data_IF_962578647207
#
_entry.id   IF_962578647207
#
_cell.length_a   1.000
_cell.length_b   1.000
_cell.length_c   1.000
_cell.angle_alpha   90.00
_cell.angle_beta   90.00
_cell.angle_gamma   90.00
#
_symmetry.space_group_name_H-M   'P 1'
#
loop_
_entity.id
_entity.type
_entity.pdbx_description
1 polymer ?
#
# COMPACT_ATOMS: atom_id res chain seq x y z
N UNK A 1 36.55 23.47 -50.89
CA UNK A 1 37.84 23.74 -50.31
C UNK A 1 38.17 24.79 -49.85
N UNK A 2 38.77 24.99 -48.73
CA UNK A 2 39.54 25.63 -47.68
C UNK A 2 39.60 26.00 -46.84
N UNK A 3 41.25 25.59 -46.23
CA UNK A 3 41.81 24.75 -45.05
C UNK A 3 42.15 26.08 -44.04
N UNK A 4 42.15 26.42 -43.03
CA UNK A 4 43.04 26.87 -42.12
C UNK A 4 43.20 26.39 -40.78
N UNK A 5 43.60 25.39 -40.02
CA UNK A 5 44.77 25.63 -39.09
C UNK A 5 44.20 25.81 -37.73
N UNK A 6 44.35 24.78 -36.39
CA UNK A 6 45.16 24.12 -35.75
C UNK A 6 45.91 25.34 -34.91
N UNK A 7 45.75 25.30 -33.89
CA UNK A 7 46.56 25.98 -32.45
C UNK A 7 46.04 25.08 -30.88
N UNK A 8 46.66 23.69 -31.22
CA UNK A 8 46.57 23.48 -29.30
C UNK A 8 47.65 24.29 -28.41
N UNK A 9 47.07 23.91 -27.29
CA UNK A 9 47.47 23.93 -26.07
C UNK A 9 46.51 23.43 -24.80
N UNK A 10 47.81 22.74 -24.39
CA UNK A 10 47.46 21.31 -23.68
C UNK A 10 47.15 21.71 -22.29
N UNK A 11 47.39 20.63 -20.83
CA UNK A 11 46.48 20.92 -19.68
C UNK A 11 47.06 21.92 -18.57
N UNK A 12 46.57 22.18 -17.95
CA UNK A 12 47.05 22.62 -16.51
C UNK A 12 46.77 21.56 -15.38
N UNK A 13 47.86 21.83 -15.06
CA UNK A 13 48.08 20.18 -13.73
C UNK A 13 47.43 20.39 -12.52
N UNK A 14 47.13 19.60 -11.77
CA UNK A 14 47.08 19.39 -10.41
C UNK A 14 47.49 20.03 -9.69
N UNK A 15 47.03 21.00 -8.61
CA UNK A 15 47.62 21.15 -7.45
C UNK A 15 46.71 20.54 -6.26
N UNK A 16 47.20 20.02 -5.67
CA UNK A 16 46.79 19.55 -4.06
C UNK A 16 47.23 19.98 -3.21
N UNK A 17 46.17 20.70 -3.00
CA UNK A 17 46.07 21.79 -1.46
C UNK A 17 46.40 20.89 -0.44
N UNK A 18 47.66 20.11 0.18
CA UNK A 18 47.53 19.75 1.67
C UNK A 18 47.30 21.22 2.61
N UNK A 19 45.97 21.10 3.39
CA UNK A 19 46.22 22.06 4.21
C UNK A 19 46.25 21.26 5.72
N UNK A 20 47.24 21.69 6.52
CA UNK A 20 47.50 21.30 7.57
C UNK A 20 46.65 21.09 8.73
N UNK A 21 46.13 20.97 9.52
CA UNK A 21 45.13 20.41 10.66
C UNK A 21 45.76 21.91 11.22
N UNK A 22 45.83 23.00 11.49
CA UNK A 22 45.45 23.87 12.59
C UNK A 22 44.82 23.95 13.40
N UNK A 23 44.78 23.31 14.56
CA UNK A 23 43.60 23.12 16.04
C UNK A 23 43.64 24.35 16.26
N UNK A 24 42.61 25.25 16.02
CA UNK A 24 42.60 26.08 16.56
C UNK A 24 41.76 26.03 17.81
N UNK A 25 42.10 25.94 19.09
CA UNK A 25 41.36 25.47 20.01
C UNK A 25 40.45 27.10 20.54
N UNK A 26 39.63 27.05 19.98
CA UNK A 26 38.31 27.74 19.87
C UNK A 26 37.76 27.76 20.90
N UNK A 27 38.02 28.20 22.21
CA UNK A 27 37.51 27.89 23.75
C UNK A 27 35.82 28.26 23.71
N UNK A 28 34.71 27.63 23.01
CA UNK A 28 33.58 27.39 23.42
C UNK A 28 33.22 27.72 24.53
N UNK A 29 33.00 28.93 25.34
CA UNK A 29 32.50 29.25 26.45
C UNK A 29 31.58 28.15 26.61
N UNK A 30 31.26 27.94 27.43
CA UNK A 30 30.22 26.86 28.43
C UNK A 30 29.00 27.34 28.05
N UNK A 31 28.69 27.00 27.08
CA UNK A 31 26.94 27.55 27.02
C UNK A 31 26.50 25.98 27.61
N UNK A 32 25.93 26.30 28.90
CA UNK A 32 24.84 25.98 30.03
C UNK A 32 23.86 24.95 29.05
N UNK A 33 24.03 23.57 29.10
CA UNK A 33 23.70 22.38 28.66
C UNK A 33 22.08 22.64 28.20
N UNK A 34 22.05 22.62 26.56
CA UNK A 34 20.62 22.56 26.79
C UNK A 34 20.06 20.79 27.02
N UNK A 35 19.37 20.83 27.87
CA UNK A 35 18.29 19.54 28.59
C UNK A 35 18.12 19.65 27.04
N UNK A 36 18.67 18.67 26.18
CA UNK A 36 18.10 17.73 25.13
C UNK A 36 17.85 16.50 26.33
N UNK A 37 16.68 16.38 25.93
CA UNK A 37 15.72 15.06 26.48
C UNK A 37 16.51 13.31 25.77
N UNK A 38 17.54 13.22 25.54
CA UNK A 38 17.82 11.89 24.37
C UNK A 38 17.06 10.77 25.89
N UNK A 39 17.47 10.98 26.87
CA UNK A 39 17.09 9.64 27.73
C UNK A 39 15.33 9.43 27.50
N UNK A 40 14.47 10.23 27.64
CA UNK A 40 12.97 9.95 27.50
C UNK A 40 12.82 9.18 25.88
N UNK A 41 13.20 9.90 24.88
CA UNK A 41 13.04 9.59 23.47
C UNK A 41 13.83 7.78 23.55
N UNK A 42 14.66 7.56 24.13
CA UNK A 42 15.70 6.33 24.13
C UNK A 42 14.79 5.25 25.13
N UNK A 43 14.22 5.61 25.97
CA UNK A 43 13.48 4.61 26.91
C UNK A 43 12.24 4.61 26.19
N UNK A 44 11.39 5.53 25.37
CA UNK A 44 10.25 5.35 24.60
C UNK A 44 10.17 3.94 23.39
N UNK A 45 11.75 4.77 22.69
CA UNK A 45 11.96 3.60 21.98
C UNK A 45 12.29 2.31 22.32
N UNK A 46 13.21 2.15 23.42
CA UNK A 46 13.47 0.48 24.05
C UNK A 46 12.26 -0.25 24.22
N UNK A 47 11.04 0.57 24.60
CA UNK A 47 9.71 0.28 24.98
C UNK A 47 9.19 -0.50 24.11
N UNK A 48 9.31 0.15 22.95
CA UNK A 48 8.54 -0.04 21.47
C UNK A 48 9.04 -1.74 20.95
N UNK A 49 10.62 -1.23 20.67
CA UNK A 49 11.34 -2.64 20.19
C UNK A 49 10.56 -4.06 21.35
N UNK A 50 10.21 -4.08 22.66
CA UNK A 50 9.89 -4.53 23.38
C UNK A 50 8.27 -5.53 22.83
N UNK A 51 7.49 -4.11 23.11
CA UNK A 51 6.27 -4.51 22.42
C UNK A 51 5.98 -5.09 20.81
N UNK A 52 6.97 -4.66 20.20
CA UNK A 52 7.16 -5.18 18.99
C UNK A 52 7.49 -7.02 18.49
N UNK A 53 8.57 -6.96 19.69
CA UNK A 53 9.50 -8.34 19.41
C UNK A 53 8.15 -9.52 20.76
N UNK A 54 7.37 -9.05 21.57
CA UNK A 54 6.34 -9.55 22.46
C UNK A 54 4.99 -9.76 21.64
N UNK A 55 4.54 -8.79 20.77
CA UNK A 55 2.91 -9.42 19.76
C UNK A 55 3.56 -10.01 18.46
N UNK A 56 4.91 -10.01 17.72
CA UNK A 56 5.28 -11.03 17.13
C UNK A 56 4.43 -9.24 15.62
N UNK A 57 5.20 -8.49 15.72
CA UNK A 57 4.65 -7.33 14.90
C UNK A 57 4.62 -8.00 13.71
N UNK A 58 3.49 -7.36 12.67
CA UNK A 58 3.49 -8.22 11.59
C UNK A 58 4.42 -7.04 10.43
N UNK A 59 4.75 -7.33 9.60
CA UNK A 59 5.33 -6.16 8.85
C UNK A 59 4.71 -6.17 7.34
N UNK A 60 5.05 -4.74 7.49
CA UNK A 60 3.82 -4.22 6.25
C UNK A 60 2.71 -3.99 6.93
N UNK A 61 2.13 -4.20 8.47
CA UNK A 61 1.03 -3.87 8.80
C UNK A 61 -0.53 -2.88 7.92
N UNK A 62 -0.12 -1.76 7.74
CA UNK A 62 -0.99 -1.23 6.75
C UNK A 62 -1.33 -1.26 5.42
N UNK A 63 -0.25 -2.72 4.65
CA UNK A 63 -0.50 -3.22 4.05
C UNK A 63 -1.46 -4.30 3.76
N UNK A 64 -1.57 -5.18 5.15
CA UNK A 64 -1.64 -6.44 5.29
C UNK A 64 -3.48 -6.07 5.52
N UNK A 65 -3.66 -5.14 6.77
CA UNK A 65 -4.88 -4.52 7.15
C UNK A 65 -5.03 -2.55 7.62
N UNK A 66 -5.32 -2.78 6.22
CA UNK A 66 -5.60 -1.47 5.45
C UNK A 66 -6.91 -0.68 6.27
N UNK A 67 -7.94 -1.14 6.64
CA UNK A 67 -9.09 -1.13 7.22
C UNK A 67 -9.00 -0.53 8.77
N UNK A 68 -7.29 -1.62 9.33
CA UNK A 68 -7.67 -1.12 10.77
C UNK A 68 -6.13 0.54 10.89
N UNK A 69 -5.92 0.44 9.24
CA UNK A 69 -5.17 2.09 9.95
C UNK A 69 -6.21 3.39 10.04
N UNK A 70 -5.32 4.11 10.84
CA UNK A 70 -6.26 5.89 10.99
C UNK A 70 -6.61 6.27 9.46
N UNK A 71 -7.30 7.12 9.61
CA UNK A 71 -7.60 8.19 8.58
C UNK A 71 -6.64 9.37 8.73
N UNK A 72 -5.93 9.52 7.15
CA UNK A 72 -4.58 10.23 6.87
C UNK A 72 -5.21 11.66 7.18
N UNK A 73 -6.66 11.79 7.18
CA UNK A 73 -7.14 13.07 7.48
C UNK A 73 -7.35 13.40 9.37
N UNK A 74 -6.64 14.10 9.78
CA UNK A 74 -6.83 14.44 10.93
C UNK A 74 -7.68 14.64 11.95
N UNK A 75 -8.81 15.48 11.03
CA UNK A 75 -10.10 16.11 11.35
C UNK A 75 -11.03 15.18 11.80
N UNK A 76 -11.22 14.02 11.08
CA UNK A 76 -11.89 12.72 10.81
C UNK A 76 -11.42 11.88 12.00
N UNK A 77 -10.56 12.04 12.88
CA UNK A 77 -10.20 10.73 13.86
C UNK A 77 -10.61 11.12 14.66
N UNK A 78 -11.22 10.23 15.35
CA UNK A 78 -11.79 10.66 17.02
C UNK A 78 -11.71 8.55 17.75
N UNK A 79 -11.13 8.55 18.27
CA UNK A 79 -10.40 7.40 19.51
C UNK A 79 -11.98 6.38 19.59
N UNK A 80 -12.70 7.20 20.51
CA UNK A 80 -14.37 6.46 21.02
C UNK A 80 -14.80 5.68 19.52
N UNK A 81 -14.87 6.71 18.32
CA UNK A 81 -15.37 6.12 17.15
C UNK A 81 -14.52 4.71 16.67
N UNK A 82 -13.40 5.25 16.78
CA UNK A 82 -12.34 4.01 15.92
C UNK A 82 -12.82 2.91 16.58
N UNK A 83 -12.74 2.99 18.25
CA UNK A 83 -12.92 1.78 19.49
C UNK A 83 -14.17 0.98 18.46
N UNK A 84 -14.86 1.58 18.76
CA UNK A 84 -16.45 1.09 18.11
C UNK A 84 -16.37 0.49 17.48
N UNK A 85 -15.84 1.18 16.35
CA UNK A 85 -15.99 0.58 14.46
C UNK A 85 -14.98 -0.71 14.45
N UNK A 86 -13.88 -1.08 15.39
CA UNK A 86 -13.01 -1.96 15.61
C UNK A 86 -13.46 -2.73 16.44
N UNK A 87 -14.92 -2.85 17.06
CA UNK A 87 -15.23 -3.69 18.13
C UNK A 87 -16.26 -4.70 16.87
N UNK A 88 -16.80 -3.45 16.12
CA UNK A 88 -17.75 -4.05 15.39
C UNK A 88 -16.95 -5.28 14.20
N UNK A 89 -16.76 -4.56 13.66
CA UNK A 89 -15.29 -5.32 12.67
C UNK A 89 -14.76 -6.70 12.73
N UNK A 90 -14.17 -6.45 14.53
CA UNK A 90 -13.72 -7.98 15.04
C UNK A 90 -14.79 -8.79 15.07
N UNK A 91 -15.89 -8.21 15.16
CA UNK A 91 -17.14 -9.44 15.86
C UNK A 91 -17.91 -10.08 14.22
N UNK A 92 -17.73 -8.45 13.26
CA UNK A 92 -17.54 -9.63 11.73
C UNK A 92 -16.69 -10.53 11.28
N UNK A 93 -15.61 -10.07 11.38
CA UNK A 93 -14.60 -11.17 11.43
C UNK A 93 -14.58 -12.73 11.88
N UNK A 94 -15.23 -12.98 13.00
CA UNK A 94 -16.29 -13.96 13.47
C UNK A 94 -16.34 -15.28 12.69
N UNK A 95 -17.81 -14.36 11.44
CA UNK A 95 -18.92 -14.29 11.05
C UNK A 95 -18.27 -14.90 10.06
N UNK A 96 -17.60 -14.21 9.11
CA UNK A 96 -16.92 -13.96 7.75
C UNK A 96 -15.42 -14.32 7.84
N UNK A 97 -14.93 -15.22 7.18
CA UNK A 97 -13.28 -15.20 6.75
C UNK A 97 -12.85 -14.54 5.78
N UNK A 98 -12.07 -13.73 6.11
CA UNK A 98 -11.70 -12.09 5.28
C UNK A 98 -9.89 -12.65 5.28
N UNK A 99 -9.51 -13.34 4.03
CA UNK A 99 -7.90 -13.70 3.52
C UNK A 99 -7.18 -12.52 4.04
N UNK A 100 -5.98 -12.65 4.09
CA UNK A 100 -4.59 -11.70 3.41
C UNK A 100 -5.19 -11.43 1.59
N UNK A 101 -4.85 -10.45 1.37
CA UNK A 101 -5.22 -9.92 0.15
C UNK A 101 -4.95 -8.76 -0.30
N UNK A 102 -4.31 -8.36 -1.57
CA UNK A 102 -3.57 -7.12 -1.48
C UNK A 102 -3.88 -6.84 -3.33
N UNK A 103 -3.65 -5.33 -3.79
CA UNK A 103 -3.82 -4.60 -4.72
C UNK A 103 -3.04 -5.27 -5.64
N UNK A 104 -3.55 -6.16 -6.84
CA UNK A 104 -2.78 -7.11 -8.22
C UNK A 104 -3.27 -8.73 -7.78
N UNK A 105 -3.78 -8.86 -5.97
CA UNK A 105 -4.25 -10.33 -6.20
C UNK A 105 -5.84 -10.22 -6.51
N UNK A 106 -5.79 -11.69 -6.98
CA UNK A 106 -6.86 -12.32 -7.90
C UNK A 106 -7.65 -12.83 -6.72
N UNK A 107 -9.16 -12.26 -6.73
CA UNK A 107 -10.00 -12.49 -5.47
C UNK A 107 -11.43 -12.83 -6.43
N UNK A 108 -11.88 -14.14 -5.46
CA UNK A 108 -13.24 -14.50 -5.79
C UNK A 108 -13.94 -14.42 -4.67
N UNK A 109 -15.30 -13.41 -4.88
CA UNK A 109 -16.16 -12.93 -3.59
C UNK A 109 -17.74 -13.55 -4.16
N UNK A 110 -18.48 -14.24 -3.21
CA UNK A 110 -19.85 -14.88 -3.09
C UNK A 110 -20.51 -14.17 -2.42
N UNK A 111 -21.74 -13.66 -3.01
CA UNK A 111 -22.25 -12.65 -2.31
C UNK A 111 -24.19 -13.20 -2.60
N UNK A 112 -24.89 -13.20 -1.54
CA UNK A 112 -26.04 -13.69 -1.83
C UNK A 112 -26.84 -12.40 -1.85
N UNK A 113 -27.98 -12.46 -2.94
CA UNK A 113 -28.69 -11.29 -3.26
C UNK A 113 -30.03 -12.15 -3.40
N UNK A 114 -31.04 -11.40 -3.15
CA UNK A 114 -32.76 -11.59 -2.83
C UNK A 114 -33.13 -11.72 -4.20
N UNK A 115 -32.57 -10.61 -4.94
CA UNK A 115 -33.73 -10.18 -6.28
C UNK A 115 -33.12 -11.52 -7.26
N UNK A 116 -31.70 -11.80 -7.50
CA UNK A 116 -31.60 -12.48 -8.52
C UNK A 116 -32.47 -13.80 -8.26
N UNK A 117 -32.05 -14.73 -9.46
CA UNK A 117 -32.57 -16.04 -9.54
C UNK A 117 -31.45 -16.81 -8.63
N UNK A 118 -30.78 -16.81 -8.44
CA UNK A 118 -29.50 -17.75 -7.86
C UNK A 118 -29.32 -16.79 -6.46
N UNK A 119 -29.77 -17.66 -5.64
CA UNK A 119 -29.41 -17.51 -3.94
C UNK A 119 -27.76 -17.02 -3.52
N UNK A 120 -26.83 -17.42 -4.25
CA UNK A 120 -25.31 -16.80 -4.70
C UNK A 120 -24.83 -16.62 -5.67
N UNK A 121 -24.01 -15.29 -5.68
CA UNK A 121 -23.59 -15.22 -6.94
C UNK A 121 -21.66 -15.04 -6.85
N UNK A 122 -21.40 -15.44 -7.35
CA UNK A 122 -19.81 -15.70 -7.05
C UNK A 122 -19.21 -14.40 -8.45
N UNK A 123 -18.28 -13.85 -8.25
CA UNK A 123 -17.69 -12.80 -8.96
C UNK A 123 -15.94 -13.13 -8.73
N UNK A 124 -15.26 -13.34 -9.88
CA UNK A 124 -14.01 -13.26 -9.94
C UNK A 124 -13.25 -12.12 -10.44
N UNK A 125 -12.45 -11.78 -10.08
CA UNK A 125 -11.51 -10.54 -10.63
C UNK A 125 -10.07 -10.09 -10.00
N UNK A 126 -9.31 -9.25 -10.89
CA UNK A 126 -8.03 -8.83 -10.10
C UNK A 126 -8.52 -7.42 -9.34
N UNK A 127 -8.06 -7.55 -8.01
CA UNK A 127 -7.92 -6.58 -7.08
C UNK A 127 -7.18 -5.30 -7.49
N UNK A 128 -8.02 -4.38 -7.42
CA UNK A 128 -7.67 -3.23 -8.59
C UNK A 128 -6.93 -1.95 -7.67
N UNK A 129 -7.69 -2.07 -6.64
CA UNK A 129 -7.69 -0.64 -5.38
C UNK A 129 -8.62 -1.17 -3.80
N UNK A 130 -7.63 -0.69 -2.96
CA UNK A 130 -8.23 -0.79 -1.35
C UNK A 130 -8.38 0.57 -1.11
N UNK A 131 -9.76 0.98 -0.66
CA UNK A 131 -10.05 1.99 -0.05
C UNK A 131 -10.46 2.09 1.46
N UNK A 132 -10.24 3.53 1.78
CA UNK A 132 -10.92 4.08 2.94
C UNK A 132 -10.92 2.64 3.64
N UNK A 133 -11.56 3.63 5.18
CA UNK A 133 -11.01 2.85 6.53
C UNK A 133 -11.98 2.48 7.27
N UNK A 134 -11.73 1.64 8.42
CA UNK A 134 -13.16 1.26 9.34
C UNK A 134 -13.82 0.53 8.43
N UNK A 135 -14.97 0.24 9.16
CA UNK A 135 -16.40 -0.38 8.83
C UNK A 135 -16.53 -0.15 7.25
N UNK A 136 -16.20 0.91 6.40
CA UNK A 136 -16.33 1.36 5.25
C UNK A 136 -15.20 1.04 4.36
N UNK A 137 -14.57 0.07 4.62
CA UNK A 137 -13.26 -0.19 4.09
C UNK A 137 -13.54 -1.44 2.99
N UNK A 138 -13.44 -0.72 1.52
CA UNK A 138 -13.86 -0.87 0.05
C UNK A 138 -12.63 -1.64 -0.93
N UNK A 139 -13.18 -2.41 -1.35
CA UNK A 139 -12.02 -2.77 -2.91
C UNK A 139 -12.75 -3.28 -3.69
N UNK A 140 -12.21 -2.80 -5.26
CA UNK A 140 -13.16 -2.97 -6.15
C UNK A 140 -12.21 -4.43 -7.06
N UNK A 141 -13.14 -5.01 -7.58
CA UNK A 141 -12.77 -5.99 -8.20
C UNK A 141 -13.15 -5.95 -9.72
N UNK A 142 -11.93 -6.14 -10.87
CA UNK A 142 -12.08 -5.89 -12.06
C UNK A 142 -12.06 -7.43 -12.75
N UNK A 143 -12.92 -7.65 -13.95
CA UNK A 143 -12.72 -8.49 -14.79
C UNK A 143 -13.04 -8.38 -16.22
N UNK A 144 -12.36 -8.74 -17.29
CA UNK A 144 -13.19 -8.74 -18.59
C UNK A 144 -14.06 -9.90 -18.98
N UNK A 145 -15.18 -10.17 -18.69
CA UNK A 145 -16.11 -11.03 -19.38
C UNK A 145 -16.42 -11.10 -20.37
N UNK A 146 -16.65 -11.95 -21.52
CA UNK A 146 -17.24 -11.86 -23.03
C UNK A 146 -16.69 -10.46 -23.70
N UNK A 147 -15.81 -10.08 -23.60
CA UNK A 147 -15.20 -8.88 -23.76
C UNK A 147 -15.38 -7.32 -23.54
N UNK A 148 -16.76 -7.55 -21.99
CA UNK A 148 -17.02 -6.55 -21.36
C UNK A 148 -16.43 -6.26 -20.39
N UNK A 149 -15.56 -5.33 -19.94
CA UNK A 149 -14.80 -4.78 -18.43
C UNK A 149 -15.98 -4.38 -17.87
N UNK A 150 -16.35 -5.57 -16.55
CA UNK A 150 -17.02 -5.33 -15.45
C UNK A 150 -16.28 -4.81 -13.89
N UNK A 151 -16.47 -4.08 -13.39
CA UNK A 151 -15.98 -3.66 -12.13
C UNK A 151 -16.94 -3.74 -11.07
N UNK A 152 -16.84 -4.12 -10.25
CA UNK A 152 -17.40 -4.08 -8.60
C UNK A 152 -16.83 -3.80 -7.75
N UNK A 153 -17.73 -3.32 -6.83
CA UNK A 153 -16.92 -2.38 -5.95
C UNK A 153 -17.75 -3.21 -4.61
N UNK A 154 -16.97 -3.64 -3.42
CA UNK A 154 -17.41 -4.63 -2.28
C UNK A 154 -16.72 -3.67 -1.35
N UNK A 155 -17.94 -3.42 -0.25
CA UNK A 155 -17.95 -3.18 1.20
C UNK A 155 -17.35 -4.07 1.76
N UNK A 156 -15.89 -4.41 2.82
CA UNK A 156 -15.55 -5.39 3.46
C UNK A 156 -16.76 -6.17 4.24
N UNK A 157 -17.15 -5.37 4.74
CA UNK A 157 -18.00 -5.97 6.30
C UNK A 157 -19.07 -6.29 5.81
N UNK A 158 -20.03 -5.61 4.52
CA UNK A 158 -21.43 -6.03 3.98
C UNK A 158 -21.94 -7.61 4.68
N UNK A 159 -23.21 -7.46 5.12
CA UNK A 159 -23.94 -9.02 5.40
C UNK A 159 -23.90 -9.81 4.53
N UNK A 160 -24.65 -9.33 3.26
CA UNK A 160 -24.60 -9.93 1.69
C UNK A 160 -23.48 -10.80 1.19
N UNK A 161 -22.17 -10.43 2.03
CA UNK A 161 -21.04 -11.36 1.44
C UNK A 161 -20.85 -13.11 1.81
N UNK A 162 -20.70 -13.95 1.59
CA UNK A 162 -20.78 -14.69 1.97
C UNK A 162 -19.25 -15.56 2.29
N UNK A 163 -18.76 -15.08 1.57
CA UNK A 163 -16.99 -16.07 1.26
C UNK A 163 -16.31 -14.97 0.05
N UNK A 164 -14.90 -15.09 0.92
CA UNK A 164 -14.21 -14.28 0.29
C UNK A 164 -12.70 -15.42 -0.12
N UNK A 165 -12.47 -15.41 -1.06
CA UNK A 165 -11.58 -16.44 -1.25
C UNK A 165 -10.29 -15.81 -2.15
N UNK A 166 -9.50 -16.09 -1.99
CA UNK A 166 -7.79 -15.69 -2.60
C UNK A 166 -7.33 -16.72 -3.38
N UNK A 167 -7.59 -16.74 -5.03
CA UNK A 167 -7.02 -17.54 -6.02
C UNK A 167 -5.64 -17.30 -6.19
N UNK A 168 -5.15 -16.18 -6.40
CA UNK A 168 -3.80 -15.52 -6.37
C UNK A 168 -3.48 -14.78 -5.53
N UNK A 169 -2.19 -14.88 -4.60
CA UNK A 169 -1.57 -14.07 -3.82
C UNK A 169 -0.17 -13.47 -4.55
N UNK A 170 -0.56 -12.23 -4.75
CA UNK A 170 0.44 -11.45 -5.79
C UNK A 170 0.18 -9.86 -5.21
N UNK A 171 1.50 -9.26 -5.25
CA UNK A 171 1.38 -8.04 -5.45
C UNK A 171 1.82 -6.96 -6.91
N UNK A 172 1.41 -6.07 -6.78
CA UNK A 172 1.57 -5.07 -8.28
C UNK A 172 2.56 -3.80 -7.81
N UNK A 173 3.47 -3.52 -8.77
CA UNK A 173 4.44 -2.51 -8.07
C UNK A 173 3.88 -1.02 -7.63
N UNK A 174 2.52 -0.78 -7.96
CA UNK A 174 1.31 0.26 -7.62
C UNK A 174 0.87 -0.08 -6.70
N UNK A 175 -0.17 0.75 -6.18
CA UNK A 175 -1.13 0.63 -4.70
C UNK A 175 -2.36 0.85 -5.76
N UNK A 176 -2.44 1.24 -7.08
CA UNK A 176 -3.83 1.21 -7.40
C UNK A 176 -3.65 1.10 -9.25
N UNK A 177 -4.25 0.67 -9.12
CA UNK A 177 -3.76 0.00 -10.57
C UNK A 177 -5.33 0.29 -12.00
N UNK A 178 -6.19 1.39 -11.46
CA UNK A 178 -7.28 1.89 -12.21
C UNK A 178 -6.38 2.50 -13.60
N UNK A 179 -5.72 2.06 -13.62
CA UNK A 179 -4.90 2.07 -15.15
C UNK A 179 -5.55 1.07 -16.09
N UNK A 180 -5.56 -0.17 -15.60
CA UNK A 180 -6.33 -1.42 -16.26
C UNK A 180 -7.78 -0.96 -17.35
N UNK A 181 -8.10 0.11 -16.73
CA UNK A 181 -9.54 0.84 -17.59
C UNK A 181 -9.21 0.71 -18.80
N UNK A 182 -7.72 1.62 -18.95
CA UNK A 182 -7.39 2.59 -20.41
C UNK A 182 -5.83 1.10 -20.80
N UNK A 183 -6.01 0.23 -20.41
CA UNK A 183 -4.87 -0.79 -20.62
C UNK A 183 -5.69 -1.84 -22.01
N UNK A 184 -5.09 -2.74 -22.36
CA UNK A 184 -4.93 -3.83 -23.61
C UNK A 184 -6.42 -4.63 -22.33
N UNK A 185 -7.26 -5.35 -22.94
CA UNK A 185 -8.16 -6.37 -22.25
C UNK A 185 -7.09 -7.71 -21.50
N UNK A 186 -6.28 -8.17 -22.17
CA UNK A 186 -5.60 -9.07 -21.75
C UNK A 186 -4.79 -9.05 -20.16
N UNK A 187 -4.54 -7.94 -19.60
CA UNK A 187 -4.27 -7.67 -18.41
C UNK A 187 -5.58 -7.72 -17.48
N UNK A 188 -6.71 -7.88 -17.60
CA UNK A 188 -7.65 -7.25 -16.74
C UNK A 188 -9.04 -8.66 -17.26
N UNK A 189 -8.14 -9.59 -18.51
CA UNK A 189 -9.38 -11.41 -18.73
C UNK A 189 -8.80 -11.99 -17.71
N UNK A 190 -9.14 -12.60 -16.86
CA UNK A 190 -9.24 -13.82 -15.88
C UNK A 190 -10.56 -14.39 -16.18
N UNK A 191 -9.89 -16.34 -16.04
CA UNK A 191 -10.87 -17.22 -15.64
C UNK A 191 -11.63 -16.93 -14.37
N UNK A 192 -12.94 -17.45 -14.90
CA UNK A 192 -14.01 -17.33 -13.80
C UNK A 192 -14.10 -18.76 -12.92
N UNK A 193 -13.34 -19.89 -13.70
CA UNK A 193 -13.24 -21.38 -13.07
C UNK A 193 -12.12 -21.26 -12.27
N UNK A 194 -11.17 -20.28 -12.86
CA UNK A 194 -9.48 -20.47 -11.92
C UNK A 194 -9.50 -21.09 -10.59
N UNK A 195 -8.41 -22.10 -10.38
CA UNK A 195 -8.61 -22.55 -9.00
C UNK A 195 -7.67 -21.93 -8.42
N UNK A 196 -7.55 -21.56 -6.89
CA UNK A 196 -7.10 -21.21 -5.73
C UNK A 196 -5.44 -21.88 -5.53
N UNK A 197 -4.54 -20.61 -6.45
CA UNK A 197 -3.42 -21.17 -5.80
C UNK A 197 -2.58 -21.24 -4.21
N UNK A 198 -2.16 -21.82 -4.06
CA UNK A 198 -1.76 -21.89 -2.46
C UNK A 198 -0.51 -21.15 -2.45
N UNK A 199 -0.39 -20.38 -1.25
CA UNK A 199 0.45 -19.24 -1.19
C UNK A 199 1.57 -20.01 0.23
N UNK A 200 2.67 -20.59 0.38
CA UNK A 200 3.01 -21.37 1.92
C UNK A 200 3.62 -20.33 2.67
N UNK A 201 3.10 -20.64 3.96
CA UNK A 201 3.13 -19.99 4.79
C UNK A 201 4.71 -19.13 5.33
N UNK A 202 5.03 -17.92 5.56
CA UNK A 202 6.33 -17.69 5.63
C UNK A 202 7.13 -17.29 4.48
N UNK A 203 6.62 -17.55 3.34
CA UNK A 203 7.14 -17.18 2.31
C UNK A 203 6.89 -15.26 2.56
N UNK A 204 7.61 -14.55 2.04
CA UNK A 204 6.98 -13.08 1.45
C UNK A 204 6.16 -13.10 0.00
N UNK A 205 5.38 -12.10 0.29
CA UNK A 205 4.57 -11.99 -0.90
C UNK A 205 5.06 -11.81 -2.30
N UNK A 206 5.07 -12.66 -3.52
CA UNK A 206 5.48 -11.96 -4.68
C UNK A 206 4.96 -11.10 -4.93
N UNK A 207 5.59 -10.35 -5.65
CA UNK A 207 5.68 -8.91 -6.62
C UNK A 207 6.02 -9.20 -7.94
N UNK A 208 4.55 -8.86 -8.57
CA UNK A 208 4.55 -9.27 -9.89
C UNK A 208 4.73 -7.87 -10.89
N UNK A 209 6.55 -7.99 -11.51
CA UNK A 209 7.11 -6.61 -11.88
C UNK A 209 6.07 -6.48 -13.24
N UNK A 210 5.24 -7.27 -13.78
CA UNK A 210 4.78 -6.96 -15.71
C UNK A 210 4.46 -6.06 -15.21
N UNK A 211 4.52 -5.07 -16.23
CA UNK A 211 4.39 -3.68 -16.93
C UNK A 211 3.44 -3.62 -17.87
N UNK A 212 2.37 -3.26 -17.70
CA UNK A 212 1.38 -3.17 -18.95
C UNK A 212 1.12 -2.03 -19.89
N UNK A 213 0.42 -2.29 -21.12
CA UNK A 213 0.55 -1.61 -21.98
C UNK A 213 -0.65 -1.09 -22.40
N UNK A 214 -0.94 0.49 -22.56
CA UNK A 214 -1.91 1.07 -22.53
C UNK A 214 -2.35 1.27 -24.24
N UNK A 215 -3.45 0.99 -24.50
CA UNK A 215 -4.40 1.59 -25.24
C UNK A 215 -3.82 2.91 -25.79
N UNK A 216 -3.87 3.23 -27.40
CA UNK A 216 -4.34 4.20 -27.94
C UNK A 216 -5.13 5.11 -27.18
N UNK A 217 -4.91 6.84 -27.25
CA UNK A 217 -5.32 7.83 -26.53
C UNK A 217 -7.00 7.82 -27.07
N UNK A 218 -8.02 8.82 -26.76
CA UNK A 218 -7.94 9.08 -25.27
C UNK A 218 -8.32 8.23 -24.01
N UNK A 219 -7.74 8.65 -23.15
CA UNK A 219 -7.86 7.68 -21.42
C UNK A 219 -8.50 8.13 -21.04
N UNK A 220 -8.87 7.39 -19.79
CA UNK A 220 -10.02 8.23 -18.84
C UNK A 220 -8.93 9.09 -17.84
N UNK A 221 -7.99 8.92 -17.71
CA UNK A 221 -7.05 9.80 -16.57
C UNK A 221 -5.39 10.08 -18.03
N UNK A 222 -4.77 11.16 -16.85
CA UNK A 222 -3.43 11.64 -17.36
C UNK A 222 -2.70 11.10 -16.57
N UNK A 223 -2.88 9.30 -17.16
CA UNK A 223 -1.39 8.57 -16.60
C UNK A 223 -0.14 8.59 -16.64
N UNK A 224 0.02 9.67 -17.71
CA UNK A 224 1.57 10.14 -17.22
C UNK A 224 1.73 11.31 -16.52
N UNK A 225 0.86 11.64 -15.91
CA UNK A 225 1.14 12.60 -14.62
C UNK A 225 1.07 11.58 -13.61
N UNK A 226 1.25 11.32 -13.17
CA UNK A 226 1.01 10.03 -11.74
C UNK A 226 2.13 9.26 -12.03
N UNK A 227 2.92 8.95 -10.96
CA UNK A 227 3.75 8.23 -10.56
C UNK A 227 4.24 6.33 -10.79
N UNK A 228 3.24 6.44 -11.38
CA UNK A 228 2.84 4.67 -12.08
C UNK A 228 3.87 4.03 -12.78
N UNK A 229 4.32 2.90 -11.56
CA UNK A 229 5.66 2.18 -11.94
C UNK A 229 5.30 0.94 -13.19
N UNK A 230 3.98 0.74 -13.12
CA UNK A 230 3.35 -0.56 -13.78
C UNK A 230 3.05 -0.42 -14.99
N UNK A 231 3.42 1.03 -16.08
CA UNK A 231 3.03 1.58 -17.04
C UNK A 231 4.52 1.37 -17.71
N UNK A 232 4.26 0.46 -19.28
CA UNK A 232 5.24 0.73 -20.02
C UNK A 232 4.61 1.94 -21.52
N UNK A 233 5.83 2.93 -21.04
CA UNK A 233 6.14 3.43 -21.68
C UNK A 233 5.00 4.90 -21.95
N UNK A 234 4.07 5.44 -20.67
CA UNK A 234 2.96 6.04 -20.76
C UNK A 234 3.53 7.24 -21.41
N UNK A 235 4.78 7.86 -21.12
CA UNK A 235 5.04 8.84 -21.78
C UNK A 235 5.26 9.16 -23.84
N UNK A 236 5.31 7.72 -24.14
CA UNK A 236 5.98 7.63 -25.15
C UNK A 236 4.76 8.19 -25.96
N UNK A 237 3.79 7.45 -25.78
CA UNK A 237 1.83 7.37 -25.96
C UNK A 237 1.42 9.05 -25.96
N UNK A 238 1.83 10.13 -25.31
CA UNK A 238 1.72 11.00 -25.30
C UNK A 238 2.50 12.38 -26.57
N UNK A 239 1.00 13.07 -26.53
CA UNK A 239 1.79 13.99 -27.91
C UNK A 239 2.53 14.78 -27.79
N UNK A 240 3.08 15.56 -28.89
CA UNK A 240 4.37 16.74 -28.46
C UNK A 240 3.87 17.78 -27.71
N UNK A 241 2.39 18.20 -27.77
CA UNK A 241 1.70 19.61 -27.11
C UNK A 241 1.58 19.19 -25.29
N UNK A 242 1.26 17.81 -25.17
CA UNK A 242 1.17 17.53 -24.20
C UNK A 242 2.44 16.97 -22.82
N UNK A 243 3.59 16.65 -23.65
CA UNK A 243 5.18 16.72 -23.26
C UNK A 243 5.47 18.30 -22.95
N UNK A 244 5.29 19.39 -23.93
CA UNK A 244 5.61 20.44 -23.94
C UNK A 244 4.83 21.63 -22.78
N UNK A 245 3.40 20.63 -22.46
CA UNK A 245 2.58 21.49 -21.57
C UNK A 245 3.28 20.98 -20.25
N UNK A 246 3.87 19.47 -19.88
CA UNK A 246 4.22 18.97 -18.66
C UNK A 246 5.17 19.74 -17.85
N UNK A 247 6.12 20.19 -18.67
CA UNK A 247 7.49 21.03 -17.88
C UNK A 247 7.21 22.39 -17.19
N UNK A 248 5.94 22.86 -17.75
CA UNK A 248 5.24 24.03 -17.25
C UNK A 248 4.00 23.39 -15.60
N UNK A 249 3.61 22.31 -15.90
CA UNK A 249 2.59 22.29 -14.38
C UNK A 249 3.07 20.86 -13.49
N UNK A 250 4.35 20.08 -14.03
CA UNK A 250 5.25 19.65 -13.12
C UNK A 250 5.86 20.60 -11.74
N UNK A 251 4.58 20.84 -11.00
CA UNK A 251 5.32 21.89 -9.99
C UNK A 251 5.42 20.84 -9.20
N UNK A 252 7.03 21.48 -8.86
CA UNK A 252 8.08 20.72 -7.91
C UNK A 252 7.57 19.54 -7.23
N UNK A 253 8.95 18.56 -7.28
CA UNK A 253 8.86 17.18 -5.87
C UNK A 253 9.39 17.93 -4.72
N UNK A 254 8.55 18.96 -4.33
CA UNK A 254 8.83 19.23 -3.01
C UNK A 254 7.61 18.44 -2.00
N UNK A 255 7.18 17.46 -2.81
CA UNK A 255 5.97 16.64 -2.39
C UNK A 255 7.02 15.62 -1.63
N UNK A 256 7.65 15.17 -2.28
CA UNK A 256 9.00 14.00 -1.69
C UNK A 256 9.55 14.25 -0.41
N UNK A 257 9.57 15.76 -0.15
CA UNK A 257 10.46 16.07 1.37
C UNK A 257 9.16 16.82 1.62
N UNK A 258 7.81 16.98 1.85
CA UNK A 258 7.00 17.03 2.57
C UNK A 258 6.57 16.06 3.78
N UNK A 259 7.47 16.18 4.58
CA UNK A 259 7.57 15.64 6.13
C UNK A 259 6.34 15.77 6.62
N UNK A 260 5.65 16.55 6.94
CA UNK A 260 4.32 16.81 7.46
C UNK A 260 3.77 16.31 7.04
N UNK A 261 3.43 16.00 5.15
CA UNK A 261 2.53 14.81 5.05
C UNK A 261 2.38 13.25 5.36
N UNK A 262 4.03 13.21 4.96
CA UNK A 262 4.38 12.02 5.74
C UNK A 262 3.75 11.71 7.44
N UNK A 263 4.38 12.52 8.18
CA UNK A 263 3.79 12.50 9.33
C UNK A 263 2.24 12.36 9.55
N UNK A 264 1.21 13.02 8.84
CA UNK A 264 0.15 12.79 8.45
C UNK A 264 -0.46 11.42 8.51
N UNK A 265 0.04 10.99 7.48
CA UNK A 265 -0.42 9.63 6.47
C UNK A 265 0.19 8.34 7.39
N UNK A 266 1.47 8.70 7.80
CA UNK A 266 2.04 7.99 8.83
C UNK A 266 1.11 7.17 10.19
N UNK A 267 0.57 5.74 10.04
CA UNK A 267 0.49 4.60 11.30
C UNK A 267 1.60 5.28 12.28
N UNK A 268 0.97 5.31 13.01
CA UNK A 268 2.15 5.47 14.36
C UNK A 268 2.52 4.09 14.54
N UNK A 269 3.83 3.66 14.35
CA UNK A 269 4.33 1.78 15.24
C UNK A 269 3.41 1.86 16.60
N UNK A 270 3.33 3.02 17.25
CA UNK A 270 2.49 2.66 18.54
C UNK A 270 1.20 2.50 18.05
N UNK A 271 0.23 3.05 17.23
CA UNK A 271 -1.03 2.56 16.88
C UNK A 271 -1.29 1.17 16.39
N UNK A 272 -0.19 0.62 14.85
CA UNK A 272 -0.16 -0.61 15.11
C UNK A 272 -0.32 -1.47 16.11
N UNK A 273 0.63 -1.72 17.09
CA UNK A 273 1.16 -2.34 18.07
C UNK A 273 -0.36 -2.28 18.97
N UNK A 274 -0.91 -1.23 19.30
CA UNK A 274 -2.12 -1.18 20.43
C UNK A 274 -3.34 -1.89 19.19
N UNK A 275 -3.26 -1.70 18.07
CA UNK A 275 -4.46 -2.61 17.78
C UNK A 275 -4.10 -4.18 17.31
N UNK A 276 -2.54 -4.07 16.82
CA UNK A 276 -2.64 -6.14 17.27
C UNK A 276 -2.27 -6.43 18.46
N UNK A 277 -2.57 -5.86 19.57
CA UNK A 277 -2.55 -6.19 21.04
C UNK A 277 -4.01 -6.14 21.21
N UNK A 278 -4.98 -5.46 20.69
CA UNK A 278 -6.35 -5.72 20.50
C UNK A 278 -6.79 -6.70 19.97
N UNK A 279 -6.30 -6.85 18.54
CA UNK A 279 -6.64 -7.72 17.92
C UNK A 279 -6.40 -9.31 18.64
N UNK A 280 -4.99 -9.21 18.78
CA UNK A 280 -4.70 -10.93 19.97
C UNK A 280 -5.75 -11.09 21.36
N UNK A 281 -5.62 -10.01 21.93
CA UNK A 281 -6.91 -10.11 22.74
C UNK A 281 -8.00 -10.48 22.81
N UNK A 282 -8.99 -10.30 21.72
CA UNK A 282 -10.34 -10.62 21.10
C UNK A 282 -10.09 -11.57 20.48
N UNK A 283 -9.13 -12.17 19.61
CA UNK A 283 -8.96 -13.92 19.31
C UNK A 283 -8.44 -14.91 20.97
N UNK A 284 -7.87 -14.57 21.81
CA UNK A 284 -7.45 -15.36 23.11
C UNK A 284 -9.38 -15.02 24.19
N UNK A 285 -10.08 -14.12 24.19
CA UNK A 285 -10.84 -13.76 24.69
C UNK A 285 -12.03 -14.64 24.36
N UNK A 286 -12.04 -15.06 22.61
CA UNK A 286 -12.91 -15.47 22.21
C UNK A 286 -12.40 -17.10 21.92
N UNK A 287 -11.54 -17.51 22.54
CA UNK A 287 -11.11 -18.94 21.98
C UNK A 287 -11.17 -19.17 23.43
N UNK A 288 -11.19 -18.29 24.79
CA UNK A 288 -10.69 -18.92 26.07
C UNK A 288 -12.77 -19.10 26.27
N UNK A 289 -13.58 -18.49 25.85
CA UNK A 289 -14.88 -18.89 26.03
C UNK A 289 -14.75 -20.03 25.45
N UNK A 290 -14.91 -20.19 23.97
CA UNK A 290 -15.03 -21.71 23.12
C UNK A 290 -16.13 -21.54 22.10
N UNK A 291 -16.66 -20.07 21.86
CA UNK A 291 -16.95 -19.53 20.78
C UNK A 291 -16.47 -20.08 19.24
N UNK A 292 -15.09 -20.06 19.04
CA UNK A 292 -14.19 -20.28 17.73
C UNK A 292 -12.99 -21.05 17.86
N UNK A 293 -12.44 -21.70 17.27
CA UNK A 293 -11.29 -22.33 17.28
C UNK A 293 -10.31 -21.59 16.32
N UNK A 294 -10.67 -20.30 15.50
CA UNK A 294 -10.27 -20.63 14.14
C UNK A 294 -9.38 -19.26 14.54
N UNK A 295 -8.38 -19.21 14.08
CA UNK A 295 -7.36 -17.88 14.04
C UNK A 295 -8.55 -16.47 12.85
N UNK A 296 -8.82 -15.65 13.26
CA UNK A 296 -9.22 -14.53 12.59
C UNK A 296 -8.05 -13.82 11.80
N UNK A 297 -6.96 -13.51 12.78
CA UNK A 297 -5.52 -12.80 11.91
C UNK A 297 -4.76 -13.91 11.27
N UNK A 298 -5.07 -14.19 10.37
CA UNK A 298 -4.10 -14.80 9.62
C UNK A 298 -2.91 -13.78 8.11
N UNK A 299 -1.72 -13.24 8.94
CA UNK A 299 -0.62 -13.63 7.98
C UNK A 299 -0.79 -14.43 7.22
N UNK A 300 -0.17 -14.57 5.88
CA UNK A 300 0.02 -15.78 5.17
C UNK A 300 1.30 -16.44 5.78
N UNK A 301 2.00 -16.03 6.72
CA UNK A 301 2.98 -16.69 7.45
C UNK A 301 2.16 -17.38 8.61
N UNK A 302 0.99 -17.45 8.68
CA UNK A 302 0.85 -18.39 9.94
C UNK A 302 -0.71 -19.28 9.55
N UNK A 303 -0.64 -19.17 8.46
CA UNK A 303 -1.99 -20.34 7.76
C UNK A 303 -1.27 -21.76 7.59
N UNK A 304 -1.57 -22.20 9.11
CA UNK A 304 -1.57 -23.58 8.86
C UNK A 304 -2.59 -24.23 10.10
#
# INVERSE_FOLDING_TARGET
MCRRRMSSLSPFCAARLVRANTLISAACRTVSGCPSRPAVASRKQSNLKKKMEELKHIQDFPSVYPDFVQSPVWNRRNALKEELEYQDMLERRMHLDIPEFYVGSIVAVTTSERYMGSKEHRFVGICIRREKQGLHHQFTLRNVLEGVGIEIMYDLYNPTIRKIETLKLEKRLDKDLSYLIDALPEYSTFDFHMEPIAHPAGTPVPINPIKVKLRSPPWTRRWELYDCKGIEGAWQQATPYFKRKFHKTKMNDYLQYDLIADYRVGSQLEHELEVEEKMQRFEKERHTAGLTRRRIFRSAAASR
#
